data_IF_648170976422
#
_entry.id   IF_648170976422
#
_cell.length_a   1.000
_cell.length_b   1.000
_cell.length_c   1.000
_cell.angle_alpha   90.00
_cell.angle_beta   90.00
_cell.angle_gamma   90.00
#
_symmetry.space_group_name_H-M   'P 1'
#
loop_
_entity.id
_entity.type
_entity.pdbx_description
1 polymer ?
#
# COMPACT_ATOMS: atom_id res chain seq x y z
N UNK A 1 -7.20 -32.40 -25.63
CA UNK A 1 -7.06 -30.94 -26.85
C UNK A 1 -7.40 -29.69 -25.96
N UNK A 2 -8.76 -30.09 -25.95
CA UNK A 2 -9.56 -28.72 -25.27
C UNK A 2 -9.20 -28.16 -23.80
N UNK A 3 -8.81 -28.37 -22.70
CA UNK A 3 -8.16 -28.26 -21.97
C UNK A 3 -6.53 -27.46 -21.71
N UNK A 4 -6.24 -27.96 -22.58
CA UNK A 4 -4.50 -27.26 -22.75
C UNK A 4 -4.86 -25.49 -23.32
N UNK A 5 -5.57 -25.38 -24.62
CA UNK A 5 -5.91 -24.22 -24.84
C UNK A 5 -6.68 -23.43 -23.44
N UNK A 6 -7.67 -23.80 -22.95
CA UNK A 6 -8.07 -22.81 -21.78
C UNK A 6 -6.89 -22.92 -20.67
N UNK A 7 -6.25 -23.41 -20.29
CA UNK A 7 -4.89 -23.19 -19.36
C UNK A 7 -4.34 -22.57 -20.20
N UNK A 8 -3.46 -22.11 -21.33
CA UNK A 8 -2.61 -21.74 -21.39
C UNK A 8 -4.36 -20.39 -22.16
N UNK A 9 -4.65 -19.71 -22.25
CA UNK A 9 -5.47 -18.45 -22.17
C UNK A 9 -5.64 -17.82 -20.75
N UNK A 10 -5.55 -18.65 -19.79
CA UNK A 10 -5.75 -18.42 -18.59
C UNK A 10 -4.19 -18.09 -17.73
N UNK A 11 -3.32 -18.84 -18.34
CA UNK A 11 -1.88 -17.97 -18.26
C UNK A 11 -1.81 -16.80 -18.76
N UNK A 12 -2.21 -16.52 -19.91
CA UNK A 12 -1.98 -15.28 -20.41
C UNK A 12 -3.05 -14.01 -20.01
N UNK A 13 -4.11 -14.35 -19.62
CA UNK A 13 -4.49 -13.37 -18.64
C UNK A 13 -4.25 -13.38 -17.50
N UNK A 14 -3.53 -14.37 -16.54
CA UNK A 14 -2.51 -13.70 -15.47
C UNK A 14 -1.49 -13.18 -15.67
N UNK A 15 -1.10 -13.26 -16.73
CA UNK A 15 0.13 -12.46 -16.95
C UNK A 15 0.07 -10.91 -17.78
N UNK A 16 -0.78 -10.97 -18.35
CA UNK A 16 -1.58 -9.95 -18.82
C UNK A 16 -1.97 -9.00 -17.58
N UNK A 17 -2.57 -9.07 -17.00
CA UNK A 17 -3.22 -8.70 -15.17
C UNK A 17 -2.35 -8.13 -14.72
N UNK A 18 -0.83 -9.28 -14.26
CA UNK A 18 0.27 -8.38 -13.70
C UNK A 18 0.98 -7.76 -14.30
N UNK A 19 1.52 -7.67 -15.56
CA UNK A 19 1.70 -6.50 -16.30
C UNK A 19 0.79 -5.16 -16.13
N UNK A 20 -0.32 -5.11 -16.57
CA UNK A 20 -1.11 -4.33 -16.10
C UNK A 20 -1.02 -3.32 -14.87
N UNK A 21 -1.19 -4.63 -13.83
CA UNK A 21 -0.83 -4.10 -12.09
C UNK A 21 0.24 -3.43 -12.01
N UNK A 22 1.42 -3.91 -12.60
CA UNK A 22 2.77 -3.39 -12.45
C UNK A 22 2.95 -1.92 -12.87
N UNK A 23 2.46 -1.69 -14.11
CA UNK A 23 1.96 -0.38 -14.58
C UNK A 23 1.40 0.39 -14.30
N UNK A 24 0.41 0.00 -13.54
CA UNK A 24 -0.54 0.97 -12.66
C UNK A 24 0.22 1.60 -11.45
N UNK A 25 1.45 0.46 -11.32
CA UNK A 25 1.55 0.63 -9.74
C UNK A 25 3.13 1.46 -9.69
N UNK A 26 4.04 1.50 -11.49
CA UNK A 26 4.75 2.64 -11.43
C UNK A 26 4.31 4.08 -11.99
N UNK A 27 3.10 4.09 -12.32
CA UNK A 27 2.36 5.11 -12.93
C UNK A 27 2.16 5.85 -11.17
N UNK A 28 1.44 5.02 -10.22
CA UNK A 28 1.27 5.52 -8.95
C UNK A 28 2.32 6.51 -8.45
N UNK A 29 3.35 5.60 -8.24
CA UNK A 29 4.36 5.89 -7.85
C UNK A 29 4.79 6.68 -8.57
N UNK A 30 5.19 7.07 -9.56
CA UNK A 30 5.58 8.45 -10.08
C UNK A 30 4.90 9.63 -9.82
N UNK A 31 3.74 9.28 -9.27
CA UNK A 31 2.78 10.73 -8.81
C UNK A 31 3.27 10.90 -7.78
N UNK A 32 3.28 9.86 -6.68
CA UNK A 32 3.74 10.29 -5.35
C UNK A 32 5.06 10.72 -5.50
N UNK A 33 5.95 10.40 -6.31
CA UNK A 33 7.32 10.92 -6.05
C UNK A 33 7.16 12.63 -6.59
N UNK A 34 6.75 13.04 -7.55
CA UNK A 34 5.75 14.30 -8.06
C UNK A 34 5.53 15.07 -6.88
N UNK A 35 4.40 14.30 -6.01
CA UNK A 35 4.22 15.39 -4.79
C UNK A 35 4.89 15.16 -4.02
N UNK A 36 6.23 14.39 -3.22
CA UNK A 36 7.16 14.84 -2.32
C UNK A 36 8.23 15.86 -2.64
N UNK A 37 8.27 16.15 -4.03
CA UNK A 37 9.38 16.73 -4.43
C UNK A 37 7.82 18.20 -4.51
N UNK A 38 7.42 18.42 -4.85
CA UNK A 38 6.56 19.36 -5.12
C UNK A 38 5.00 20.11 -3.97
N UNK A 39 5.28 20.63 -2.83
CA UNK A 39 4.73 20.94 -2.13
C UNK A 39 2.87 21.54 -2.61
N UNK A 40 2.97 21.80 -3.88
CA UNK A 40 1.54 22.30 -4.45
C UNK A 40 0.88 21.34 -4.89
N UNK A 41 1.67 19.83 -5.59
CA UNK A 41 0.96 18.71 -6.10
C UNK A 41 0.96 17.86 -4.66
N UNK A 42 1.64 17.67 -3.52
CA UNK A 42 1.16 17.41 -2.52
C UNK A 42 -0.15 17.82 -1.79
N UNK A 43 -0.35 19.24 -2.42
CA UNK A 43 -1.54 19.40 -1.45
C UNK A 43 -3.03 19.35 -2.66
N UNK A 44 -2.51 18.44 -3.06
CA UNK A 44 -4.26 17.36 -4.04
C UNK A 44 -4.10 16.22 -3.70
N UNK A 45 -3.32 15.81 -3.14
CA UNK A 45 -3.37 14.94 -1.97
C UNK A 45 -4.02 15.06 -0.75
N UNK A 46 -3.74 16.06 -0.27
CA UNK A 46 -4.27 16.56 1.33
C UNK A 46 -5.76 16.41 1.08
N UNK A 47 -6.31 15.15 1.77
CA UNK A 47 -7.44 14.40 1.85
C UNK A 47 -7.83 14.70 3.10
N UNK A 48 -6.64 15.52 3.97
CA UNK A 48 -7.00 15.35 5.97
C UNK A 48 -7.78 16.47 5.96
N UNK A 49 -8.08 16.29 7.09
CA UNK A 49 -9.47 17.12 7.91
C UNK A 49 -8.44 18.18 8.38
N UNK A 50 -7.25 18.51 9.02
CA UNK A 50 -7.09 18.62 10.03
C UNK A 50 -5.35 19.23 8.88
N UNK A 51 -4.65 20.61 9.76
CA UNK A 51 -3.35 21.61 8.82
C UNK A 51 -2.46 20.40 9.03
N UNK A 52 -1.79 20.21 8.52
CA UNK A 52 -0.55 19.00 8.25
C UNK A 52 0.71 19.88 8.16
N UNK A 53 1.53 19.86 9.01
CA UNK A 53 2.52 20.69 8.23
C UNK A 53 3.56 20.06 6.97
N UNK A 54 3.95 20.68 5.96
CA UNK A 54 4.28 20.13 4.84
C UNK A 54 5.34 19.06 4.63
N UNK A 55 6.02 19.62 5.50
CA UNK A 55 6.89 18.36 6.17
C UNK A 55 6.37 17.34 6.60
N UNK A 56 5.76 16.81 7.25
CA UNK A 56 4.93 15.98 7.78
C UNK A 56 3.69 15.23 6.58
N UNK A 57 3.47 16.09 5.96
CA UNK A 57 3.11 15.78 4.64
C UNK A 57 3.28 14.74 3.37
N UNK A 58 4.74 15.12 3.27
CA UNK A 58 5.66 14.09 2.58
C UNK A 58 6.23 13.07 3.15
N UNK A 59 6.19 13.28 4.39
CA UNK A 59 6.45 11.88 5.00
C UNK A 59 5.30 11.10 5.24
N UNK A 60 4.25 11.27 5.33
CA UNK A 60 2.86 10.24 5.15
C UNK A 60 2.92 9.95 3.85
N UNK A 61 2.92 11.18 2.66
CA UNK A 61 3.06 10.70 1.36
C UNK A 61 4.19 9.83 1.04
N UNK A 62 5.44 9.84 1.70
CA UNK A 62 6.31 8.59 1.69
C UNK A 62 5.59 6.94 2.74
N UNK A 63 5.36 7.40 3.67
CA UNK A 63 5.18 6.39 4.37
C UNK A 63 3.72 5.41 3.44
N UNK A 64 3.01 6.23 2.36
CA UNK A 64 1.85 5.96 1.75
C UNK A 64 2.98 4.96 0.40
N UNK A 65 3.40 5.43 0.08
CA UNK A 65 4.46 4.60 -1.04
C UNK A 65 5.24 3.40 -0.73
N UNK A 66 5.48 3.22 0.81
CA UNK A 66 6.19 2.19 1.28
C UNK A 66 5.05 1.35 1.50
N UNK A 67 3.65 1.48 2.02
CA UNK A 67 2.55 0.87 2.10
C UNK A 67 1.90 0.31 0.48
N UNK A 68 2.08 1.05 0.06
CA UNK A 68 1.22 0.75 -1.50
C UNK A 68 2.50 -0.41 -1.76
N UNK A 69 3.58 -0.10 -1.92
CA UNK A 69 4.46 -1.22 -2.31
C UNK A 69 4.79 -2.41 -1.95
N UNK A 70 3.72 -2.46 -0.74
CA UNK A 70 3.70 -4.24 -0.24
C UNK A 70 2.24 -4.65 -0.70
N UNK A 71 1.71 -3.54 -0.46
CA UNK A 71 -0.13 -4.33 -0.94
C UNK A 71 -0.06 -4.56 -2.57
N UNK A 72 0.95 -3.95 -3.30
CA UNK A 72 1.62 -3.84 -5.19
C UNK A 72 2.05 -5.53 -5.04
N UNK A 73 3.21 -5.56 -4.17
CA UNK A 73 3.98 -7.09 -3.98
C UNK A 73 3.45 -8.06 -3.74
N UNK A 74 2.20 -8.03 -2.82
CA UNK A 74 1.15 -9.23 -2.10
C UNK A 74 0.11 -9.35 -3.48
N UNK A 75 -0.43 -8.46 -4.41
CA UNK A 75 -1.39 -8.25 -5.40
C UNK A 75 -1.09 -8.78 -6.62
N UNK A 76 0.33 -8.93 -7.02
CA UNK A 76 0.98 -9.75 -7.81
C UNK A 76 1.37 -11.44 -7.54
N UNK A 77 1.74 -11.44 -6.50
CA UNK A 77 2.30 -12.48 -6.01
C UNK A 77 3.59 -12.31 -6.00
N UNK A 78 4.66 -11.00 -6.15
CA UNK A 78 6.00 -11.10 -6.61
C UNK A 78 6.96 -11.48 -5.16
N UNK A 79 6.46 -11.78 -4.08
CA UNK A 79 6.62 -11.89 -2.77
C UNK A 79 6.18 -13.15 -1.88
N UNK A 80 6.19 -14.00 -0.98
CA UNK A 80 6.10 -14.72 -0.37
C UNK A 80 5.35 -13.80 1.06
N UNK A 81 4.25 -14.76 1.23
CA UNK A 81 3.84 -14.16 2.74
C UNK A 81 4.55 -14.12 3.93
N UNK A 82 5.00 -14.67 4.16
CA UNK A 82 6.42 -14.89 5.14
C UNK A 82 6.96 -13.18 4.73
N UNK A 83 7.71 -13.38 3.75
CA UNK A 83 8.45 -11.32 3.35
C UNK A 83 7.17 -10.29 3.53
N UNK A 84 5.89 -10.38 3.00
CA UNK A 84 5.24 -9.47 3.53
C UNK A 84 4.90 -8.97 4.81
N UNK A 85 4.86 -10.46 6.06
CA UNK A 85 4.91 -9.79 7.26
C UNK A 85 6.33 -9.28 7.56
N UNK A 86 7.18 -9.82 7.19
CA UNK A 86 8.71 -8.83 7.69
C UNK A 86 8.92 -7.39 7.19
N UNK A 87 8.21 -7.24 5.79
CA UNK A 87 8.04 -5.85 5.26
C UNK A 87 6.87 -4.88 6.07
N UNK A 88 5.87 -5.58 6.43
CA UNK A 88 4.85 -4.97 7.46
C UNK A 88 5.52 -4.45 8.51
N UNK A 89 6.47 -5.59 9.31
CA UNK A 89 6.85 -5.33 10.85
C UNK A 89 7.78 -4.20 10.58
N UNK A 90 8.54 -3.64 9.65
CA UNK A 90 10.25 -3.28 9.47
C UNK A 90 9.10 -1.60 9.37
N UNK A 91 7.91 -1.45 8.57
CA UNK A 91 7.45 -0.52 8.38
C UNK A 91 6.57 0.34 9.63
N UNK A 92 5.87 -0.47 10.29
CA UNK A 92 5.56 -0.79 12.00
C UNK A 92 5.82 0.19 12.78
N UNK A 93 7.35 -0.16 13.00
CA UNK A 93 8.61 0.34 13.71
C UNK A 93 8.37 1.64 13.87
N UNK A 94 8.68 2.35 12.34
CA UNK A 94 8.73 3.73 12.20
C UNK A 94 7.23 4.35 12.89
N UNK A 95 7.64 6.06 13.72
CA UNK A 95 6.40 6.41 14.71
C UNK A 95 5.61 7.16 14.20
N UNK A 96 6.52 7.55 12.48
CA UNK A 96 5.59 8.26 11.54
C UNK A 96 4.62 7.56 10.82
N UNK A 97 5.03 6.39 10.74
CA UNK A 97 4.04 5.42 10.11
C UNK A 97 2.97 5.03 10.60
N UNK A 98 3.14 4.84 11.75
CA UNK A 98 1.87 4.80 12.71
C UNK A 98 1.18 5.74 13.13
N UNK A 99 1.65 6.79 12.84
CA UNK A 99 0.97 8.30 12.53
C UNK A 99 0.58 8.62 11.78
N UNK A 100 0.94 8.22 10.42
CA UNK A 100 0.19 7.94 9.31
C UNK A 100 -0.89 7.19 9.58
N UNK A 101 -0.58 5.91 9.72
CA UNK A 101 -1.33 4.64 9.82
C UNK A 101 -2.73 5.19 10.50
N UNK A 102 -3.04 6.03 11.67
CA UNK A 102 -4.14 6.25 12.59
C UNK A 102 -4.76 7.36 11.62
N UNK A 103 -3.68 8.55 10.89
CA UNK A 103 -4.66 9.29 10.65
C UNK A 103 -5.62 9.03 9.05
N UNK A 104 -5.05 8.11 8.69
CA UNK A 104 -5.79 7.78 7.73
C UNK A 104 -6.23 6.34 7.18
N UNK A 105 -6.97 6.15 8.57
CA UNK A 105 -8.16 5.22 9.55
C UNK A 105 -9.07 5.49 8.93
N UNK A 106 -10.01 6.40 8.24
CA UNK A 106 -11.02 6.66 7.73
C UNK A 106 -11.12 5.93 6.30
N UNK A 107 -10.05 6.14 5.16
CA UNK A 107 -9.96 5.94 4.24
C UNK A 107 -9.58 4.44 3.69
N UNK A 108 -9.10 3.56 5.25
CA UNK A 108 -8.97 2.13 4.97
C UNK A 108 -10.28 1.60 5.47
N UNK A 109 -10.89 2.15 6.61
CA UNK A 109 -12.45 1.57 6.61
C UNK A 109 -13.87 1.73 5.61
N UNK A 110 -13.42 2.86 4.43
CA UNK A 110 -14.10 2.33 3.26
C UNK A 110 -13.79 1.16 2.51
N UNK A 111 -12.86 0.48 2.65
CA UNK A 111 -12.61 -0.48 1.80
C UNK A 111 -13.46 -1.60 2.01
N UNK A 112 -13.73 -2.49 1.14
CA UNK A 112 -14.53 -3.56 0.69
C UNK A 112 -13.48 -4.32 1.54
N UNK A 113 -14.09 -5.40 2.45
CA UNK A 113 -13.90 -5.97 3.66
C UNK A 113 -12.71 -7.12 3.38
N UNK A 114 -13.24 -7.82 1.89
CA UNK A 114 -12.88 -8.82 1.44
C UNK A 114 -11.69 -8.54 0.50
N UNK A 115 -11.33 -7.10 0.04
CA UNK A 115 -10.13 -6.81 -0.34
C UNK A 115 -8.72 -6.79 0.20
N UNK A 116 -7.61 -7.32 -0.88
CA UNK A 116 -6.58 -7.84 -0.57
C UNK A 116 -6.00 -6.61 0.39
N UNK A 117 -6.74 -5.30 0.30
CA UNK A 117 -5.40 -4.25 1.19
C UNK A 117 -6.24 -4.07 2.32
N UNK A 118 -7.59 -4.73 2.41
CA UNK A 118 -8.33 -4.61 4.14
C UNK A 118 -7.76 -5.52 4.76
N UNK A 119 -7.13 -6.84 4.11
CA UNK A 119 -6.10 -7.70 4.85
C UNK A 119 -5.40 -7.27 5.26
N UNK A 120 -4.74 -6.98 4.69
CA UNK A 120 -3.26 -6.59 4.72
C UNK A 120 -3.48 -5.35 6.11
N UNK A 121 -4.14 -4.21 5.68
CA UNK A 121 -5.08 -3.39 6.60
C UNK A 121 -5.04 -4.08 7.92
N UNK A 122 -5.85 -4.91 8.07
CA UNK A 122 -5.76 -5.86 9.54
C UNK A 122 -4.80 -6.55 9.91
N UNK A 123 -4.07 -6.98 9.19
CA UNK A 123 -2.47 -6.73 9.85
C UNK A 123 -1.27 -6.53 10.31
N UNK A 124 -1.30 -5.10 9.77
CA UNK A 124 -0.80 -3.92 10.18
C UNK A 124 -1.58 -3.09 11.26
N UNK A 125 -2.75 -3.82 11.82
CA UNK A 125 -3.42 -2.56 12.96
C UNK A 125 -2.62 -4.00 14.17
N UNK A 126 -2.92 -4.97 13.60
CA UNK A 126 -2.53 -6.17 14.86
C UNK A 126 -1.04 -5.60 14.92
N UNK A 127 -0.07 -5.69 14.42
CA UNK A 127 1.33 -5.27 14.12
C UNK A 127 1.22 -4.04 15.03
N UNK A 128 0.92 -3.07 14.71
CA UNK A 128 0.85 -1.46 15.84
C UNK A 128 0.19 -1.93 16.72
N UNK A 129 -0.61 -2.66 17.19
CA UNK A 129 -0.96 -2.82 18.46
C UNK A 129 -0.18 -3.50 19.46
N UNK A 130 0.30 -4.88 18.95
CA UNK A 130 1.50 -5.33 19.67
C UNK A 130 2.69 -4.65 19.62
N UNK A 131 3.06 -3.48 18.74
CA UNK A 131 4.17 -2.97 19.23
C UNK A 131 3.73 -2.18 20.32
N UNK A 132 2.50 -1.33 20.14
CA UNK A 132 2.09 -0.59 21.53
C UNK A 132 2.15 -0.84 22.26
N UNK A 133 2.00 -2.25 23.10
CA UNK A 133 1.27 -3.07 23.95
C UNK A 133 3.58 -3.32 24.70
N UNK A 134 4.08 -3.10 23.80
CA UNK A 134 5.74 -3.51 24.31
C UNK A 134 6.47 -2.58 24.92
N UNK A 135 5.84 -1.41 24.97
CA UNK A 135 6.39 -0.12 25.74
C UNK A 135 5.68 0.19 26.94
#
# INVERSE_FOLDING_TARGET
MAAGAAGIALQHRLLARRITLTHQHRLHFDLLSKAIDDPELAAVLDTFEEDVPPVKQRQFLYANALYSNVVHAYRTGSTSESEIGGHLLVICRSPIFREYWEFTRQHRDALQEDSQEARLGRRVDEIVQNISQLR
#
